data_IF_021399514541
#
_entry.id   IF_021399514541
#
_cell.length_a   1.000
_cell.length_b   1.000
_cell.length_c   1.000
_cell.angle_alpha   90.00
_cell.angle_beta   90.00
_cell.angle_gamma   90.00
#
_symmetry.space_group_name_H-M   'P 1'
#
loop_
_entity.id
_entity.type
_entity.pdbx_description
1 polymer ?
#
# COMPACT_ATOMS: atom_id res chain seq x y z
N UNK A 1 13.25 25.15 4.03
CA UNK A 1 13.10 25.49 5.27
C UNK A 1 11.97 24.44 6.01
N UNK A 2 12.31 23.41 5.92
CA UNK A 2 11.19 22.21 6.66
C UNK A 2 11.14 22.88 8.27
N UNK A 3 9.72 22.93 8.32
CA UNK A 3 9.18 23.51 9.86
C UNK A 3 9.34 21.81 10.82
N UNK A 4 10.26 21.93 11.85
CA UNK A 4 10.40 21.49 12.64
C UNK A 4 8.93 20.89 13.39
N UNK A 5 8.11 20.19 13.18
CA UNK A 5 7.23 19.85 14.00
C UNK A 5 7.21 18.95 15.29
N UNK A 6 7.08 19.81 16.23
CA UNK A 6 7.55 19.04 17.59
C UNK A 6 6.11 18.47 17.63
N UNK A 7 6.09 17.04 17.29
CA UNK A 7 4.97 16.91 18.43
C UNK A 7 5.62 15.74 19.13
N UNK A 8 5.21 15.82 20.25
CA UNK A 8 5.59 14.42 21.46
C UNK A 8 4.98 13.34 20.85
N UNK A 9 5.70 13.14 19.98
CA UNK A 9 5.51 11.27 19.52
C UNK A 9 7.05 10.58 19.46
N UNK A 10 7.40 9.69 20.16
CA UNK A 10 8.57 9.08 19.60
C UNK A 10 8.69 8.38 17.96
N UNK A 11 9.48 8.42 17.61
CA UNK A 11 10.13 8.48 16.16
C UNK A 11 10.85 7.14 16.43
N UNK A 12 10.47 6.12 16.13
CA UNK A 12 10.74 4.48 16.25
C UNK A 12 11.54 4.37 14.86
N UNK A 13 12.50 3.57 15.40
CA UNK A 13 13.43 2.95 14.49
C UNK A 13 12.24 1.67 13.57
N UNK A 14 12.68 1.30 12.48
CA UNK A 14 12.41 0.23 11.37
C UNK A 14 12.31 -1.00 12.40
N UNK A 15 13.67 -1.46 13.21
CA UNK A 15 13.31 -2.29 13.87
C UNK A 15 12.20 -2.32 15.16
N UNK A 16 12.89 -1.41 15.92
CA UNK A 16 11.43 -1.42 17.19
C UNK A 16 9.83 -1.59 16.35
N UNK A 17 9.62 -0.62 15.28
CA UNK A 17 8.72 -0.95 14.86
C UNK A 17 7.88 -2.12 14.64
N UNK A 18 8.42 -3.10 13.97
CA UNK A 18 8.33 -4.40 13.76
C UNK A 18 8.71 -5.43 15.05
N UNK A 19 8.93 -5.25 15.44
CA UNK A 19 9.04 -5.15 17.29
C UNK A 19 7.78 -5.54 17.73
N UNK A 20 7.63 -4.05 18.12
CA UNK A 20 6.14 -3.48 18.64
C UNK A 20 4.85 -4.47 17.66
N UNK A 21 4.88 -4.65 16.37
CA UNK A 21 4.18 -5.32 15.81
C UNK A 21 3.55 -6.40 15.87
N UNK A 22 4.72 -7.10 16.13
CA UNK A 22 5.08 -8.57 16.56
C UNK A 22 4.50 -9.13 17.96
N UNK A 23 4.78 -8.23 19.26
CA UNK A 23 4.74 -8.05 20.46
C UNK A 23 3.12 -8.05 20.55
N UNK A 24 2.42 -6.72 19.67
CA UNK A 24 0.80 -6.61 19.19
C UNK A 24 0.15 -7.88 19.00
N UNK A 25 0.70 -8.34 18.04
CA UNK A 25 0.06 -9.80 17.32
C UNK A 25 -0.08 -10.75 18.30
N UNK A 26 1.38 -11.24 18.92
CA UNK A 26 1.80 -11.84 20.07
C UNK A 26 0.07 -11.70 20.96
N UNK A 27 -0.02 -10.81 21.83
CA UNK A 27 -0.20 -10.58 22.86
C UNK A 27 -1.91 -10.12 23.00
N UNK A 28 -2.34 -9.00 21.35
CA UNK A 28 -4.05 -8.34 21.67
C UNK A 28 -4.38 -8.43 20.72
N UNK A 29 -3.63 -8.56 19.39
CA UNK A 29 -5.01 -8.57 18.11
C UNK A 29 -4.02 -9.48 16.99
N UNK A 30 -4.94 -10.03 16.47
CA UNK A 30 -4.56 -10.79 14.75
C UNK A 30 -3.88 -10.15 14.47
N UNK A 31 -2.57 -10.29 13.20
CA UNK A 31 -2.05 -9.54 12.39
C UNK A 31 -3.11 -8.68 11.04
N UNK A 32 -4.09 -9.40 10.67
CA UNK A 32 -4.93 -9.35 9.89
C UNK A 32 -5.99 -7.99 10.89
N UNK A 33 -5.48 -8.33 11.82
CA UNK A 33 -6.55 -6.94 12.27
C UNK A 33 -5.94 -5.67 12.30
N UNK A 34 -4.78 -5.93 12.39
CA UNK A 34 -3.49 -4.36 12.37
C UNK A 34 -3.79 -4.16 11.22
N UNK A 35 -3.60 -5.23 10.04
CA UNK A 35 -3.34 -4.59 8.95
C UNK A 35 -4.82 -3.43 8.25
N UNK A 36 -6.22 -4.85 8.73
CA UNK A 36 -6.66 -3.71 9.02
C UNK A 36 -7.24 -2.10 9.23
N UNK A 37 -6.48 -1.74 10.16
CA UNK A 37 -6.74 -0.26 10.80
C UNK A 37 -5.83 0.06 10.12
N UNK A 38 -4.66 -0.21 9.67
CA UNK A 38 -3.85 0.54 8.84
C UNK A 38 -4.42 1.24 7.82
N UNK A 39 -4.73 -0.23 7.18
CA UNK A 39 -5.49 0.57 5.62
C UNK A 39 -7.18 1.38 5.76
N UNK A 40 -7.61 1.22 6.96
CA UNK A 40 -8.57 2.10 7.03
C UNK A 40 -8.11 3.59 7.57
N UNK A 41 -7.14 4.16 8.06
CA UNK A 41 -6.56 5.00 8.63
C UNK A 41 -6.08 5.58 6.78
N UNK A 42 -5.67 5.13 6.22
CA UNK A 42 -5.26 5.65 4.83
C UNK A 42 -6.86 5.92 4.12
N UNK A 43 -7.87 4.75 3.62
CA UNK A 43 -8.94 5.04 3.43
C UNK A 43 -9.11 6.49 3.65
N UNK A 44 -9.29 6.88 4.99
CA UNK A 44 -9.52 7.76 5.95
C UNK A 44 -9.25 9.21 5.39
N UNK A 45 -7.90 9.17 4.90
CA UNK A 45 -6.85 10.07 4.71
C UNK A 45 -7.52 10.46 3.27
N UNK A 46 -7.93 9.56 2.32
CA UNK A 46 -8.28 9.63 0.93
C UNK A 46 -9.70 9.44 0.95
N UNK A 47 -10.75 9.53 1.85
CA UNK A 47 -11.83 9.69 1.66
C UNK A 47 -12.42 11.37 2.11
N UNK A 48 -11.36 11.96 3.08
CA UNK A 48 -11.57 12.92 3.58
C UNK A 48 -10.49 14.45 1.98
N UNK A 49 -9.84 13.71 1.19
CA UNK A 49 -9.39 14.56 0.50
C UNK A 49 -9.72 14.41 -0.65
N UNK A 50 -10.32 13.54 -1.30
CA UNK A 50 -10.46 13.13 -2.83
C UNK A 50 -11.91 12.95 -3.03
N UNK A 51 -12.39 13.42 -4.11
CA UNK A 51 -14.13 12.64 -4.63
C UNK A 51 -14.09 11.27 -4.95
N UNK A 52 -15.10 10.79 -5.00
CA UNK A 52 -15.50 9.29 -5.37
C UNK A 52 -15.04 9.48 -7.00
N UNK A 53 -14.91 10.14 -8.06
CA UNK A 53 -14.56 10.23 -9.18
C UNK A 53 -12.87 10.55 -9.62
N UNK A 54 -12.17 10.34 -8.74
CA UNK A 54 -10.89 10.45 -8.69
C UNK A 54 -10.37 8.95 -8.70
N UNK A 55 -9.47 8.90 -10.11
CA UNK A 55 -8.72 7.91 -10.19
C UNK A 55 -7.85 7.54 -9.42
N UNK A 56 -8.00 5.86 -9.52
CA UNK A 56 -6.86 5.76 -7.92
C UNK A 56 -6.20 4.42 -8.33
N UNK A 57 -4.81 4.26 -8.24
CA UNK A 57 -3.81 3.39 -8.53
C UNK A 57 -3.58 2.53 -6.93
N UNK A 58 -3.53 1.61 -7.35
CA UNK A 58 -2.79 0.96 -5.59
C UNK A 58 -1.87 -0.11 -6.25
N UNK A 59 -0.45 -0.30 -5.83
CA UNK A 59 0.48 -1.02 -6.08
C UNK A 59 0.76 -1.67 -5.21
N UNK A 60 0.60 -2.87 -4.95
CA UNK A 60 0.75 -4.15 -3.97
C UNK A 60 2.13 -4.74 -4.27
N UNK A 61 3.02 -5.07 -3.06
CA UNK A 61 3.84 -6.37 -2.90
C UNK A 61 3.38 -7.44 -2.53
N UNK A 62 4.14 -8.52 -2.25
CA UNK A 62 3.31 -9.48 -2.02
C UNK A 62 3.54 -9.77 -0.23
N UNK A 63 4.01 -8.94 0.55
CA UNK A 63 4.40 -8.46 2.22
C UNK A 63 2.94 -7.83 2.61
N UNK A 64 2.88 -7.55 3.89
CA UNK A 64 2.11 -6.53 4.95
C UNK A 64 1.50 -5.37 4.40
N UNK A 65 2.94 -4.30 3.34
CA UNK A 65 2.27 -3.13 2.94
C UNK A 65 1.38 -3.44 1.99
N UNK A 66 1.64 -4.34 0.92
CA UNK A 66 0.78 -5.11 0.13
C UNK A 66 -0.95 -5.65 0.21
N UNK A 67 -0.94 -6.06 1.42
CA UNK A 67 -1.95 -6.15 2.37
C UNK A 67 -2.60 -4.53 2.84
N UNK A 68 -2.41 -4.00 3.22
CA UNK A 68 -2.55 -2.62 3.40
C UNK A 68 -3.16 -1.97 2.25
N UNK A 69 -2.93 -2.50 1.32
CA UNK A 69 -3.08 -2.39 0.06
C UNK A 69 -4.20 -2.26 -0.35
N UNK A 70 -4.11 -4.05 -0.64
CA UNK A 70 -5.79 -4.88 -0.42
C UNK A 70 -6.76 -4.45 0.34
N UNK A 71 -6.53 -4.21 1.72
CA UNK A 71 -7.13 -3.49 2.48
C UNK A 71 -8.20 -2.35 1.88
N UNK A 72 -7.21 -1.44 1.80
CA UNK A 72 -6.98 -0.06 0.78
C UNK A 72 -8.52 -0.18 -0.51
N UNK A 73 -7.96 -0.70 -1.11
CA UNK A 73 -8.47 -1.33 -1.90
C UNK A 73 -10.45 -1.52 -2.11
N UNK A 74 -10.00 -2.45 -1.00
CA UNK A 74 -11.48 -3.11 -0.38
C UNK A 74 -12.66 -1.71 0.01
N UNK A 75 -11.86 -1.16 0.60
CA UNK A 75 -12.81 0.16 1.54
C UNK A 75 -12.68 1.28 0.43
N UNK A 76 -12.47 1.40 -0.52
CA UNK A 76 -12.56 2.43 -1.65
C UNK A 76 -13.85 1.90 -2.60
N UNK A 77 -13.81 0.36 -2.63
CA UNK A 77 -14.67 -0.08 -3.54
C UNK A 77 -16.19 0.28 -2.85
N UNK A 78 -16.24 -0.31 -1.77
CA UNK A 78 -17.09 -0.33 -0.98
C UNK A 78 -17.44 0.83 -0.32
N UNK A 79 -16.85 1.59 -0.68
CA UNK A 79 -17.48 3.35 -0.19
C UNK A 79 -17.80 4.22 -1.52
N UNK A 80 -18.11 3.00 -2.65
CA UNK A 80 -18.40 3.71 -4.03
C UNK A 80 -17.43 4.73 -4.97
N UNK A 81 -15.93 4.34 -4.40
CA UNK A 81 -15.12 4.91 -5.09
C UNK A 81 -14.91 3.73 -6.55
N UNK A 82 -15.56 4.48 -7.73
CA UNK A 82 -15.75 3.50 -8.81
C UNK A 82 -14.06 3.61 -9.75
N UNK A 83 -13.37 4.23 -9.39
CA UNK A 83 -11.84 4.63 -10.67
C UNK A 83 -11.15 3.63 -9.81
N UNK A 84 -10.43 2.47 -9.34
CA UNK A 84 -9.72 1.85 -8.40
C UNK A 84 -9.43 0.93 -9.16
N UNK A 85 -8.24 1.06 -9.53
CA UNK A 85 -7.38 -0.38 -10.31
C UNK A 85 -6.38 -1.19 -9.28
N UNK A 86 -5.82 -1.70 -9.22
CA UNK A 86 -4.94 -2.45 -8.32
C UNK A 86 -3.96 -3.01 -9.03
N UNK A 87 -2.96 -3.06 -8.88
CA UNK A 87 -1.81 -3.54 -9.11
C UNK A 87 -0.83 -4.63 -8.44
N UNK A 88 -0.77 -5.83 -8.38
CA UNK A 88 0.14 -6.65 -7.67
C UNK A 88 1.67 -7.06 -8.10
N UNK A 89 2.74 -7.37 -8.02
CA UNK A 89 3.80 -7.69 -8.43
C UNK A 89 3.63 -9.68 -8.77
N UNK A 90 3.60 -9.92 -7.89
CA UNK A 90 2.87 -11.38 -7.44
C UNK A 90 1.30 -11.80 -7.94
N UNK A 91 1.19 -13.08 -8.85
CA UNK A 91 0.09 -13.81 -8.78
C UNK A 91 -0.68 -13.73 -7.26
N UNK A 92 -2.06 -13.52 -7.00
CA UNK A 92 -2.90 -14.28 -5.62
C UNK A 92 -2.56 -15.63 -5.15
N UNK A 93 -2.33 -16.08 -5.84
CA UNK A 93 -2.01 -17.69 -5.74
C UNK A 93 -0.15 -17.57 -4.81
N UNK A 94 0.42 -16.56 -5.27
CA UNK A 94 2.27 -16.43 -4.31
C UNK A 94 1.46 -15.70 -3.18
N UNK A 95 0.89 -15.36 -2.65
CA UNK A 95 0.32 -14.45 -1.86
C UNK A 95 0.27 -15.49 -0.22
N UNK A 96 0.59 -14.48 0.93
CA UNK A 96 0.96 -15.65 2.08
C UNK A 96 0.71 -14.76 2.86
N UNK A 97 0.35 -15.24 4.42
CA UNK A 97 -0.10 -14.98 5.42
C UNK A 97 -1.46 -13.67 5.33
N UNK A 98 -1.22 -12.47 5.77
CA UNK A 98 -2.35 -11.65 6.73
C UNK A 98 -2.53 -11.20 4.85
N UNK A 99 -1.87 -10.23 4.11
CA UNK A 99 -1.84 -10.63 2.84
C UNK A 99 -2.75 -10.93 1.72
N UNK A 100 -2.42 -12.42 2.06
CA UNK A 100 -3.42 -13.31 1.41
C UNK A 100 -4.56 -12.89 1.69
N UNK A 101 -4.80 -13.31 3.17
CA UNK A 101 -6.33 -13.07 3.97
C UNK A 101 -7.21 -11.51 2.91
N UNK A 102 -6.29 -10.29 3.26
CA UNK A 102 -6.60 -9.21 2.66
C UNK A 102 -7.32 -9.83 1.31
N UNK A 103 -6.16 -9.78 0.52
CA UNK A 103 -6.70 -10.22 -0.97
C UNK A 103 -7.44 -10.83 -1.27
N UNK A 104 -7.56 -12.12 -0.02
CA UNK A 104 -9.26 -12.88 -0.40
C UNK A 104 -10.49 -12.46 -0.29
N UNK A 105 -10.36 -11.27 0.85
CA UNK A 105 -11.48 -10.66 1.53
C UNK A 105 -11.95 -9.50 0.53
N UNK A 106 -10.68 -8.93 -0.50
CA UNK A 106 -11.27 -8.28 -1.67
C UNK A 106 -11.90 -8.76 -2.90
N UNK A 107 -11.51 -10.08 -2.94
CA UNK A 107 -12.78 -11.22 -3.66
C UNK A 107 -12.82 -10.33 -5.25
N UNK A 108 -11.65 -9.79 -5.35
CA UNK A 108 -11.34 -9.20 -6.76
C UNK A 108 -10.06 -10.10 -7.55
N UNK A 109 -10.21 -10.01 -8.95
CA UNK A 109 -8.56 -10.07 -9.49
C UNK A 109 -7.98 -8.96 -9.37
N UNK A 110 -6.30 -8.78 -9.44
CA UNK A 110 -5.91 -7.49 -9.91
C UNK A 110 -4.87 -7.28 -10.57
N UNK A 111 -4.52 -6.57 -11.40
CA UNK A 111 -3.90 -6.36 -12.73
C UNK A 111 -2.14 -6.96 -12.60
N UNK A 112 -1.63 -7.44 -13.83
CA UNK A 112 -0.20 -7.48 -12.95
C UNK A 112 0.72 -6.28 -13.32
N UNK A 113 1.57 -5.64 -12.80
CA UNK A 113 2.71 -5.03 -12.91
C UNK A 113 2.92 -4.23 -14.14
N UNK A 114 3.00 -5.18 -15.02
CA UNK A 114 3.15 -5.22 -16.75
C UNK A 114 2.31 -4.42 -16.98
N UNK A 115 0.93 -3.76 -16.87
CA UNK A 115 0.33 -3.38 -17.36
C UNK A 115 -0.04 -2.53 -16.54
N UNK A 116 0.56 -1.39 -15.89
CA UNK A 116 0.84 0.08 -14.93
C UNK A 116 1.14 0.74 -15.96
N UNK A 117 0.00 1.40 -16.23
CA UNK A 117 0.45 2.72 -17.08
C UNK A 117 -0.23 4.10 -15.58
N UNK A 118 0.38 4.79 -15.93
CA UNK A 118 -0.45 6.15 -15.06
C UNK A 118 -0.35 7.64 -16.48
N UNK A 119 -1.32 8.35 -15.94
CA UNK A 119 -1.38 9.62 -16.53
C UNK A 119 -1.16 10.77 -15.20
N UNK A 120 -1.34 12.29 -15.66
CA UNK A 120 -1.52 13.28 -15.14
C UNK A 120 -2.85 13.48 -14.13
N UNK A 121 -3.01 13.39 -12.89
CA UNK A 121 -4.18 14.08 -12.45
C UNK A 121 -5.00 12.33 -12.05
N UNK A 122 -3.77 11.17 -11.17
CA UNK A 122 -3.73 10.17 -11.05
C UNK A 122 -3.72 10.53 -9.57
N UNK A 123 -4.28 9.56 -8.49
CA UNK A 123 -3.67 9.23 -7.03
C UNK A 123 -3.25 7.75 -7.06
N UNK A 124 -1.75 7.64 -6.95
CA UNK A 124 -1.45 5.87 -6.69
C UNK A 124 -0.43 6.35 -5.18
N UNK A 125 -1.04 4.97 -4.94
CA UNK A 125 -1.16 4.39 -3.86
C UNK A 125 -0.13 3.41 -3.65
N UNK A 126 1.50 3.83 -3.56
CA UNK A 126 2.24 2.70 -3.38
C UNK A 126 2.42 1.92 -1.96
N UNK A 127 2.17 0.57 -2.27
CA UNK A 127 2.33 -0.47 -1.18
C UNK A 127 3.29 -1.47 -1.37
N UNK A 128 4.67 -1.28 -2.48
CA UNK A 128 5.35 -2.45 -2.82
C UNK A 128 6.05 -2.85 -1.85
N UNK A 129 6.52 -1.89 -1.17
CA UNK A 129 7.51 -2.25 -0.05
C UNK A 129 7.75 -1.44 1.23
N UNK A 130 7.39 -2.13 2.43
CA UNK A 130 7.71 -1.34 3.12
C UNK A 130 9.14 -1.53 3.91
N UNK A 131 9.02 -1.55 5.12
CA UNK A 131 10.49 -1.54 6.30
C UNK A 131 10.77 -2.98 6.22
N UNK A 132 10.13 -4.19 5.26
CA UNK A 132 10.74 -5.51 5.67
C UNK A 132 11.70 -5.92 4.26
N UNK A 133 11.99 -4.81 3.58
CA UNK A 133 13.14 -5.14 2.86
C UNK A 133 13.78 -5.40 2.44
N UNK A 134 14.91 -6.74 2.58
CA UNK A 134 15.93 -7.17 3.07
C UNK A 134 16.92 -7.75 1.96
N UNK A 135 16.34 -7.35 0.88
CA UNK A 135 17.70 -7.60 -0.51
C UNK A 135 17.49 -6.62 -1.59
N UNK A 136 18.48 -6.47 -2.03
CA UNK A 136 18.85 -5.53 -3.03
C UNK A 136 17.28 -6.05 -4.41
N UNK A 137 16.93 -4.78 -4.62
CA UNK A 137 15.91 -5.22 -6.06
C UNK A 137 16.82 -5.39 -7.20
N UNK A 138 16.34 -6.03 -7.87
CA UNK A 138 17.18 -6.23 -9.14
C UNK A 138 16.26 -7.15 -10.08
N UNK A 139 16.45 -7.85 -11.74
CA UNK A 139 16.01 -8.38 -12.66
C UNK A 139 14.98 -7.46 -13.32
N UNK A 140 13.74 -8.45 -13.37
CA UNK A 140 12.45 -7.41 -13.94
C UNK A 140 12.29 -6.60 -13.29
N UNK A 141 11.97 -7.00 -11.75
CA UNK A 141 11.69 -6.00 -10.64
C UNK A 141 12.01 -4.67 -10.45
N UNK A 142 13.47 -4.71 -10.71
CA UNK A 142 13.98 -3.33 -10.61
C UNK A 142 13.62 -2.30 -12.05
N UNK A 143 13.50 -3.12 -12.97
CA UNK A 143 13.15 -2.28 -14.31
C UNK A 143 11.87 -1.29 -14.20
N UNK A 144 10.98 -2.53 -13.26
CA UNK A 144 9.20 -2.10 -13.44
C UNK A 144 9.44 -0.74 -12.51
N UNK A 145 9.86 -0.72 -11.65
CA UNK A 145 10.33 0.15 -10.19
C UNK A 145 10.69 1.39 -10.39
N UNK A 146 11.46 0.97 -11.74
CA UNK A 146 12.75 1.96 -11.83
C UNK A 146 11.79 3.05 -12.91
N UNK A 147 11.35 2.40 -14.09
CA UNK A 147 10.28 2.95 -14.76
C UNK A 147 8.81 3.51 -13.74
N UNK A 148 8.47 2.87 -12.56
CA UNK A 148 7.28 3.56 -12.29
C UNK A 148 7.86 4.93 -11.94
N UNK A 149 9.18 4.81 -10.79
CA UNK A 149 9.79 6.09 -10.09
C UNK A 149 9.89 7.15 -11.03
N UNK A 150 10.66 6.77 -12.47
CA UNK A 150 10.40 7.82 -13.54
C UNK A 150 8.98 8.82 -13.84
N UNK A 151 8.30 8.02 -13.55
CA UNK A 151 6.90 8.53 -14.15
C UNK A 151 6.13 8.48 -13.05
N UNK A 152 6.17 8.77 -11.82
CA UNK A 152 5.46 9.38 -10.67
C UNK A 152 6.15 10.91 -10.54
N UNK A 153 7.56 10.65 -10.86
CA UNK A 153 8.79 12.14 -10.64
C UNK A 153 7.87 13.27 -11.64
N UNK A 154 7.48 12.51 -13.11
CA UNK A 154 6.90 13.64 -14.04
C UNK A 154 5.65 14.10 -13.83
N UNK A 155 5.02 13.42 -13.42
CA UNK A 155 3.28 13.94 -12.83
C UNK A 155 2.64 14.11 -11.64
N UNK A 156 4.23 14.32 -10.88
CA UNK A 156 3.27 15.12 -9.00
C UNK A 156 2.44 14.35 -8.12
N UNK A 157 2.87 12.67 -8.29
CA UNK A 157 1.73 12.25 -7.61
C UNK A 157 1.97 11.93 -6.43
N UNK A 158 0.47 11.64 -5.30
CA UNK A 158 1.02 11.44 -3.72
C UNK A 158 1.31 9.89 -3.70
N UNK A 159 1.72 10.16 -2.87
CA UNK A 159 2.28 8.78 -2.23
C UNK A 159 2.06 8.90 -0.86
N UNK A 160 1.26 7.84 -0.60
CA UNK A 160 0.88 7.19 0.85
C UNK A 160 1.49 6.03 1.19
N UNK A 161 2.18 5.69 2.03
CA UNK A 161 2.65 4.62 2.50
C UNK A 161 2.41 4.56 4.26
#
# INVERSE_FOLDING_TARGET
>A
MLKKIITNHAVLSCKDHRELDKNTIKKFIPGYKLMENAGKTVFNVIKKKFKKQKKIKILCGPGNNGGDGFVVAKLLKENSFRNVDLFCLVSKKKLKGDAKIAANKLNENFKSFNQFKTSSNELIIDGIFGSGLKKNISGKLKKIIEFYFRVCKIHQHFHFI
#
